data_IF_556919592028
#
_entry.id   IF_556919592028
#
_cell.length_a   1.000
_cell.length_b   1.000
_cell.length_c   1.000
_cell.angle_alpha   90.00
_cell.angle_beta   90.00
_cell.angle_gamma   90.00
#
_symmetry.space_group_name_H-M   'P 1'
#
loop_
_entity.id
_entity.type
_entity.pdbx_description
1 polymer ?
#
# COMPACT_ATOMS: atom_id res chain seq x y z
N UNK A 1 -52.74 22.59 36.26
CA UNK A 1 -52.47 22.50 37.37
C UNK A 1 -50.89 21.77 37.26
N UNK A 2 -50.85 23.36 37.64
CA UNK A 2 -48.94 22.96 38.02
C UNK A 2 -48.73 23.17 39.84
N UNK A 3 -47.82 22.17 40.01
CA UNK A 3 -47.72 21.43 41.26
C UNK A 3 -46.70 22.70 42.04
N UNK A 4 -46.21 23.50 42.87
CA UNK A 4 -45.30 24.20 43.27
C UNK A 4 -44.00 23.62 43.26
N UNK A 5 -42.79 23.18 42.29
CA UNK A 5 -41.71 22.60 42.90
C UNK A 5 -41.69 22.56 44.14
N UNK A 6 -41.72 21.78 44.95
CA UNK A 6 -41.46 21.45 46.24
C UNK A 6 -40.14 21.18 46.69
N UNK A 7 -39.29 22.27 46.85
CA UNK A 7 -37.79 22.32 47.34
C UNK A 7 -37.52 21.85 48.70
N UNK A 8 -36.96 21.05 48.57
CA UNK A 8 -36.58 20.18 50.06
C UNK A 8 -35.32 19.84 49.88
N UNK A 9 -35.25 20.49 51.38
CA UNK A 9 -33.69 21.05 51.51
C UNK A 9 -32.98 19.56 51.30
N UNK A 10 -33.35 18.57 52.09
CA UNK A 10 -32.70 17.32 52.38
C UNK A 10 -32.42 16.44 50.98
N UNK A 11 -33.40 16.78 49.70
CA UNK A 11 -32.98 16.04 48.71
C UNK A 11 -32.70 17.26 46.58
N UNK A 12 -32.80 18.26 47.63
CA UNK A 12 -32.76 19.06 46.06
C UNK A 12 -30.84 19.82 46.69
N UNK A 13 -30.72 20.39 47.95
CA UNK A 13 -29.38 20.59 48.83
C UNK A 13 -28.46 19.96 49.32
N UNK A 14 -28.47 18.32 49.21
CA UNK A 14 -27.73 18.02 49.51
C UNK A 14 -27.60 17.42 50.89
N UNK A 15 -28.83 18.00 51.79
CA UNK A 15 -28.59 18.35 53.06
C UNK A 15 -27.99 19.28 53.55
N UNK A 16 -27.18 20.16 53.09
CA UNK A 16 -26.13 21.15 52.97
C UNK A 16 -26.10 22.40 52.36
N UNK A 17 -27.35 22.82 52.72
CA UNK A 17 -28.00 24.34 52.14
C UNK A 17 -29.43 23.99 52.34
N UNK A 18 -30.16 25.40 52.47
CA UNK A 18 -31.45 25.60 52.57
C UNK A 18 -31.80 25.86 51.02
N UNK A 19 -33.58 25.74 50.63
CA UNK A 19 -33.57 25.76 49.68
C UNK A 19 -34.24 27.27 49.50
N UNK A 20 -34.46 28.36 48.93
CA UNK A 20 -34.59 29.34 48.30
C UNK A 20 -36.22 29.46 47.58
N UNK A 21 -37.38 30.09 47.58
CA UNK A 21 -38.42 30.31 46.90
C UNK A 21 -38.94 30.06 45.32
N UNK A 22 -37.52 30.18 44.76
CA UNK A 22 -37.10 30.46 43.37
C UNK A 22 -36.74 28.90 42.92
N UNK A 23 -36.46 27.78 44.05
CA UNK A 23 -36.38 26.54 43.69
C UNK A 23 -34.80 26.22 43.80
N UNK A 24 -33.45 27.61 44.27
CA UNK A 24 -32.45 27.17 43.90
C UNK A 24 -32.06 26.95 45.44
N UNK A 25 -30.70 26.39 45.71
CA UNK A 25 -29.96 26.16 47.16
C UNK A 25 -29.19 27.21 47.48
N UNK A 26 -29.34 27.86 48.48
CA UNK A 26 -28.56 28.66 49.41
C UNK A 26 -27.68 27.68 50.36
N UNK A 27 -26.10 27.59 50.09
CA UNK A 27 -25.40 26.31 50.24
C UNK A 27 -24.86 27.26 52.19
N UNK A 28 -24.59 25.86 52.78
CA UNK A 28 -24.10 26.28 53.86
C UNK A 28 -22.48 26.40 53.87
N UNK A 29 -22.00 27.03 54.97
CA UNK A 29 -20.32 27.57 54.53
C UNK A 29 -19.91 26.26 54.74
N UNK A 30 -18.59 26.07 53.93
CA UNK A 30 -17.84 25.10 53.23
C UNK A 30 -18.23 24.00 52.00
N UNK A 31 -19.69 24.72 51.73
CA UNK A 31 -20.40 23.94 50.53
C UNK A 31 -20.70 24.61 49.18
N UNK A 32 -20.70 24.19 48.18
CA UNK A 32 -20.91 25.39 47.08
C UNK A 32 -21.34 23.88 45.85
N UNK A 33 -22.17 24.53 44.70
CA UNK A 33 -23.04 23.57 44.11
C UNK A 33 -24.39 23.81 43.60
N UNK A 34 -24.74 23.66 42.92
CA UNK A 34 -26.46 24.20 42.33
C UNK A 34 -27.09 23.47 43.42
N UNK A 35 -26.45 22.21 44.13
CA UNK A 35 -27.27 21.35 44.99
C UNK A 35 -26.69 21.07 46.50
N UNK A 36 -25.27 22.23 46.77
CA UNK A 36 -24.95 22.29 47.48
C UNK A 36 -23.34 21.36 47.88
N UNK A 37 -23.39 20.07 46.59
CA UNK A 37 -23.08 19.08 46.49
C UNK A 37 -21.80 18.93 46.50
N UNK A 38 -21.07 19.97 46.48
CA UNK A 38 -19.31 19.98 46.41
C UNK A 38 -18.82 20.90 47.58
N UNK A 39 -17.73 20.65 47.86
CA UNK A 39 -17.11 21.41 49.23
C UNK A 39 -16.65 22.64 48.52
N UNK A 40 -16.49 23.61 49.52
CA UNK A 40 -16.31 25.64 49.04
C UNK A 40 -14.79 25.21 48.54
N UNK A 41 -14.55 26.18 47.31
CA UNK A 41 -12.74 26.04 47.12
C UNK A 41 -12.14 26.39 48.56
N UNK A 42 -10.91 25.46 48.79
CA UNK A 42 -10.24 25.62 49.48
C UNK A 42 -10.43 24.95 51.08
N UNK A 43 -11.65 24.43 51.26
CA UNK A 43 -12.41 24.27 51.84
C UNK A 43 -12.62 22.26 52.17
N UNK A 44 -12.06 21.55 53.10
CA UNK A 44 -12.31 20.18 53.14
C UNK A 44 -13.88 20.05 54.23
N UNK A 45 -14.96 19.82 53.05
CA UNK A 45 -15.87 19.29 54.05
C UNK A 45 -16.36 17.78 54.28
N UNK A 46 -15.70 16.85 53.68
CA UNK A 46 -16.00 15.73 54.13
C UNK A 46 -14.01 14.76 54.43
N UNK A 47 -14.18 14.04 55.67
CA UNK A 47 -12.61 13.44 56.04
C UNK A 47 -12.49 12.34 54.81
N UNK A 48 -13.71 11.83 53.94
CA UNK A 48 -13.16 11.09 53.15
C UNK A 48 -12.08 11.91 51.46
N UNK A 49 -12.14 12.93 51.82
CA UNK A 49 -10.71 14.15 50.77
C UNK A 49 -9.83 14.30 51.52
N UNK A 50 -9.16 13.88 53.06
CA UNK A 50 -8.34 14.11 53.82
C UNK A 50 -6.94 14.22 52.88
N UNK A 51 -6.96 13.33 51.63
CA UNK A 51 -6.23 12.85 51.20
C UNK A 51 -5.66 13.33 49.81
N UNK A 52 -6.26 14.37 49.27
CA UNK A 52 -6.24 15.27 48.09
C UNK A 52 -6.92 14.84 47.07
N UNK A 53 -7.88 15.62 46.73
CA UNK A 53 -8.81 15.47 45.67
C UNK A 53 -8.55 16.72 44.67
N UNK A 54 -7.94 17.44 45.48
CA UNK A 54 -7.48 18.95 45.25
C UNK A 54 -6.65 19.44 43.86
N UNK A 55 -5.44 18.39 43.28
CA UNK A 55 -4.89 18.64 42.42
C UNK A 55 -5.63 18.36 41.58
N UNK A 56 -6.08 17.70 40.71
CA UNK A 56 -6.96 17.35 39.54
C UNK A 56 -8.52 17.10 39.89
N UNK A 57 -8.94 17.70 40.75
CA UNK A 57 -10.93 17.30 41.17
C UNK A 57 -11.59 18.29 42.17
N UNK A 58 -12.31 17.91 42.49
CA UNK A 58 -13.20 18.36 43.33
C UNK A 58 -13.78 17.64 44.30
N UNK A 59 -14.18 18.41 45.73
CA UNK A 59 -14.44 17.14 46.58
C UNK A 59 -16.07 17.16 46.94
N UNK A 60 -16.38 16.03 46.98
CA UNK A 60 -18.19 16.17 46.64
C UNK A 60 -17.94 15.64 48.80
N UNK A 61 -19.43 16.14 48.63
CA UNK A 61 -19.99 16.11 50.02
C UNK A 61 -20.20 14.67 51.07
N UNK A 62 -20.26 13.46 49.70
CA UNK A 62 -19.86 12.28 50.41
C UNK A 62 -18.76 11.46 50.67
N UNK A 63 -17.94 12.51 50.40
CA UNK A 63 -16.43 12.18 50.14
C UNK A 63 -16.20 11.14 48.89
N UNK A 64 -16.28 11.35 47.98
CA UNK A 64 -16.22 11.09 46.85
C UNK A 64 -15.53 12.27 46.09
N UNK A 65 -14.40 11.88 44.98
CA UNK A 65 -14.01 13.58 44.09
C UNK A 65 -14.24 13.23 42.86
N UNK A 66 -14.59 14.22 42.07
CA UNK A 66 -15.12 14.54 41.01
C UNK A 66 -13.73 14.94 40.31
N UNK A 67 -13.11 14.24 39.60
CA UNK A 67 -12.15 14.25 38.73
C UNK A 67 -12.09 15.02 37.58
N UNK A 68 -10.88 15.94 37.00
CA UNK A 68 -11.02 16.68 36.30
C UNK A 68 -11.09 16.01 35.09
N UNK A 69 -10.63 16.46 33.35
CA UNK A 69 -10.34 15.74 32.47
C UNK A 69 -8.77 14.87 32.21
N UNK A 70 -8.88 13.64 31.88
CA UNK A 70 -7.62 13.04 31.82
C UNK A 70 -7.15 12.64 33.23
N UNK A 71 -8.14 12.63 34.06
CA UNK A 71 -7.73 11.92 35.67
C UNK A 71 -8.64 11.24 36.17
N UNK A 72 -8.14 10.13 36.44
CA UNK A 72 -9.13 8.84 37.30
C UNK A 72 -8.22 8.79 38.48
N UNK A 73 -9.10 7.74 39.63
CA UNK A 73 -8.66 7.52 40.99
C UNK A 73 -9.56 7.78 42.11
N UNK A 74 -9.10 7.27 43.34
CA UNK A 74 -10.21 8.16 44.23
C UNK A 74 -9.62 9.21 44.70
N UNK A 75 -8.45 10.07 44.14
CA UNK A 75 -7.88 11.15 44.47
C UNK A 75 -7.87 11.77 43.31
N UNK A 76 -7.89 11.56 41.93
CA UNK A 76 -7.58 11.35 40.84
C UNK A 76 -6.45 11.92 40.78
N UNK A 77 -5.44 10.99 40.82
CA UNK A 77 -4.13 10.62 41.07
C UNK A 77 -3.34 9.97 40.09
N UNK A 78 -3.81 9.66 39.18
CA UNK A 78 -3.72 8.53 37.85
C UNK A 78 -4.74 8.74 36.77
N UNK A 79 -4.32 8.48 35.36
CA UNK A 79 -4.72 9.30 34.58
C UNK A 79 -5.90 8.34 34.18
N UNK A 80 -6.89 8.62 33.86
CA UNK A 80 -7.83 8.24 33.32
C UNK A 80 -7.80 7.47 31.67
N UNK A 81 -8.88 6.40 31.67
CA UNK A 81 -8.53 5.43 30.55
C UNK A 81 -8.69 5.98 29.39
N UNK A 82 -7.49 6.22 28.50
CA UNK A 82 -7.11 6.66 26.80
C UNK A 82 -6.32 8.11 27.20
N UNK A 83 -5.74 8.44 28.62
CA UNK A 83 -5.23 9.34 28.83
C UNK A 83 -3.70 9.05 29.75
N UNK A 84 -2.73 9.71 29.42
CA UNK A 84 -1.42 9.50 29.32
C UNK A 84 -0.36 10.47 29.78
N UNK A 85 1.00 10.26 30.24
CA UNK A 85 1.83 11.60 30.25
C UNK A 85 1.65 12.09 31.84
N UNK A 86 2.86 13.26 32.30
CA UNK A 86 2.76 13.79 33.61
C UNK A 86 1.51 14.32 33.94
N UNK A 87 1.20 14.68 32.92
CA UNK A 87 -0.19 15.70 32.89
C UNK A 87 -1.69 15.39 32.60
N UNK A 88 -1.60 13.81 32.25
CA UNK A 88 -2.96 13.17 31.53
C UNK A 88 -3.50 13.96 30.83
N UNK A 89 -2.42 14.58 29.87
CA UNK A 89 -2.90 15.34 28.86
C UNK A 89 -2.93 15.29 27.56
N UNK A 90 -2.44 14.22 27.48
CA UNK A 90 -1.93 13.11 25.93
C UNK A 90 -2.66 11.99 26.23
N UNK A 91 -3.58 11.87 24.78
CA UNK A 91 -4.15 10.42 24.31
C UNK A 91 -3.16 9.18 24.69
N UNK A 92 -3.20 8.30 24.93
CA UNK A 92 -2.69 6.82 25.05
C UNK A 92 -2.71 6.07 24.05
N UNK A 93 -1.44 5.18 23.30
CA UNK A 93 -1.62 5.34 22.41
C UNK A 93 -3.05 4.38 22.18
N UNK A 94 -3.37 4.13 21.06
CA UNK A 94 -4.71 3.66 20.52
C UNK A 94 -5.84 4.76 20.70
N UNK A 95 -5.59 5.76 21.11
CA UNK A 95 -6.80 6.38 21.73
C UNK A 95 -6.55 8.03 20.80
N UNK A 96 -7.79 8.68 20.63
CA UNK A 96 -7.61 10.32 19.50
C UNK A 96 -9.18 10.59 20.28
N UNK A 97 -8.95 12.29 19.82
CA UNK A 97 -9.90 12.96 19.85
C UNK A 97 -10.14 14.16 20.77
N UNK A 98 -10.67 14.82 21.17
CA UNK A 98 -10.76 15.96 22.20
C UNK A 98 -10.50 15.42 23.52
N UNK A 99 -10.78 14.92 23.92
CA UNK A 99 -11.06 13.90 24.91
C UNK A 99 -10.61 12.84 25.39
N UNK A 100 -9.88 12.38 24.08
CA UNK A 100 -9.21 11.10 24.22
C UNK A 100 -10.39 9.72 24.41
N UNK A 101 -11.59 9.85 23.58
CA UNK A 101 -12.68 9.29 23.65
C UNK A 101 -12.41 8.02 22.66
N UNK A 102 -11.69 8.51 21.68
CA UNK A 102 -12.23 7.55 20.29
C UNK A 102 -11.28 6.83 20.55
N UNK A 103 -11.58 5.43 20.44
CA UNK A 103 -10.53 4.27 20.89
C UNK A 103 -10.08 3.76 19.43
N UNK A 104 -9.23 3.33 18.97
CA UNK A 104 -8.78 3.56 17.37
C UNK A 104 -9.04 2.10 17.70
N UNK A 105 -10.20 0.96 16.80
CA UNK A 105 -10.15 -0.11 16.30
C UNK A 105 -9.57 -1.11 15.23
N UNK A 106 -9.33 -2.24 15.30
CA UNK A 106 -9.28 -2.44 14.10
C UNK A 106 -10.18 -2.50 12.54
N UNK A 107 -11.47 -2.16 12.83
CA UNK A 107 -11.88 -1.73 11.73
C UNK A 107 -12.12 -0.35 10.84
N UNK A 108 -11.93 0.52 12.50
CA UNK A 108 -12.61 1.79 13.15
C UNK A 108 -11.61 2.95 12.27
N UNK A 109 -10.22 2.79 12.93
CA UNK A 109 -9.82 4.42 11.89
C UNK A 109 -8.68 3.69 10.97
N UNK A 110 -8.11 3.00 10.98
CA UNK A 110 -6.70 2.41 10.37
C UNK A 110 -6.93 1.57 8.89
N UNK A 111 -8.59 1.39 9.73
CA UNK A 111 -9.55 -0.31 8.52
C UNK A 111 -8.16 -1.13 9.07
N UNK A 112 -7.72 -1.82 10.36
CA UNK A 112 -6.55 -2.95 10.30
C UNK A 112 -5.52 -2.97 9.93
N UNK A 113 -5.10 -1.49 9.42
CA UNK A 113 -4.39 -1.93 8.22
C UNK A 113 -3.04 -0.88 8.51
N UNK A 114 -3.14 -0.17 9.65
CA UNK A 114 -2.27 0.66 10.11
C UNK A 114 -2.11 0.95 12.31
N UNK A 115 -1.15 1.50 11.93
CA UNK A 115 -1.32 2.24 13.37
C UNK A 115 -1.96 3.41 14.06
N UNK A 116 -2.57 3.77 14.73
CA UNK A 116 -3.26 4.75 15.19
C UNK A 116 -2.64 5.84 15.66
N UNK A 117 -2.35 6.90 15.49
CA UNK A 117 -1.38 8.25 16.48
C UNK A 117 -2.73 8.78 16.99
N UNK A 118 -1.77 9.78 18.09
CA UNK A 118 -2.78 10.48 19.06
C UNK A 118 -3.37 11.79 18.30
N UNK A 119 -3.44 12.15 17.06
CA UNK A 119 -4.20 12.91 16.63
C UNK A 119 -5.25 12.16 15.37
N UNK A 120 -5.18 10.57 15.68
CA UNK A 120 -6.00 10.13 14.74
C UNK A 120 -5.35 9.79 13.47
N UNK A 121 -4.32 10.34 13.10
CA UNK A 121 -3.63 10.06 11.85
C UNK A 121 -3.00 8.10 11.70
N UNK A 122 -3.12 7.88 10.64
CA UNK A 122 -2.79 6.60 10.24
C UNK A 122 -0.98 6.32 9.74
N UNK A 123 -0.66 5.78 10.35
CA UNK A 123 0.73 5.21 10.14
C UNK A 123 0.63 3.54 9.37
N UNK A 124 0.46 3.62 7.57
CA UNK A 124 -0.30 2.30 7.21
C UNK A 124 0.85 1.37 7.43
N UNK A 125 0.50 0.25 7.35
CA UNK A 125 1.81 -0.93 7.52
C UNK A 125 1.68 -1.10 5.70
N UNK A 126 3.14 -1.99 5.63
CA UNK A 126 3.57 -2.28 4.36
C UNK A 126 2.66 -2.46 3.80
N UNK A 127 2.88 -2.14 2.43
CA UNK A 127 1.88 -2.46 1.50
C UNK A 127 0.45 -1.88 1.09
N UNK A 128 -0.02 -1.05 2.35
CA UNK A 128 -1.58 -0.16 2.14
C UNK A 128 -0.66 1.50 2.44
N UNK A 129 -1.69 1.93 1.47
CA UNK A 129 -1.46 3.66 1.94
C UNK A 129 -2.75 4.35 1.80
N UNK A 130 -2.74 5.57 2.31
CA UNK A 130 -3.95 6.36 2.12
C UNK A 130 -4.17 7.16 3.75
N UNK A 131 -5.09 8.25 4.15
CA UNK A 131 -5.26 8.45 5.89
C UNK A 131 -6.00 7.51 6.46
N UNK A 132 -6.63 6.62 5.86
CA UNK A 132 -7.30 5.29 6.50
C UNK A 132 -6.52 3.84 6.17
N UNK A 133 -5.65 4.03 5.30
CA UNK A 133 -5.02 2.67 4.94
C UNK A 133 -5.63 1.49 3.88
N UNK A 134 -6.63 2.67 3.18
CA UNK A 134 -7.85 1.92 3.00
C UNK A 134 -7.30 1.52 1.02
N UNK A 135 -6.42 2.54 0.83
CA UNK A 135 -5.58 2.48 -0.63
C UNK A 135 -4.34 0.94 -0.73
N UNK A 136 -3.82 0.92 -1.95
CA UNK A 136 -2.97 0.05 -1.72
C UNK A 136 -1.38 0.94 -2.39
N UNK A 137 -0.29 0.97 -1.51
CA UNK A 137 1.20 1.26 -1.97
C UNK A 137 1.11 1.32 -3.11
N UNK A 138 1.79 2.46 -3.39
CA UNK A 138 2.55 2.57 -5.47
C UNK A 138 3.21 1.03 -5.52
N UNK A 139 2.75 0.66 -6.64
CA UNK A 139 3.07 -0.69 -7.28
C UNK A 139 2.66 -2.14 -6.63
N UNK A 140 1.33 -1.97 -5.59
CA UNK A 140 0.62 -2.86 -5.35
C UNK A 140 -0.65 -3.10 -5.95
N UNK A 141 -1.61 -4.21 -6.25
CA UNK A 141 -2.86 -4.34 -6.13
C UNK A 141 -3.33 -5.54 -5.39
N UNK A 142 -4.90 -5.81 -6.00
CA UNK A 142 -5.77 -6.94 -5.23
C UNK A 142 -5.99 -6.04 -3.35
N UNK A 143 -7.23 -7.26 -3.35
CA UNK A 143 -8.09 -7.02 -2.35
C UNK A 143 -7.12 -6.58 -1.18
N UNK A 144 -5.96 -7.18 -0.47
CA UNK A 144 -4.71 -7.10 0.21
C UNK A 144 -3.69 -6.34 0.22
N UNK A 145 -3.80 -6.14 -1.17
CA UNK A 145 -2.38 -5.13 -2.13
C UNK A 145 -1.50 -6.21 -1.91
N UNK A 146 -1.20 -7.09 -2.13
CA UNK A 146 -0.09 -7.92 -1.79
C UNK A 146 0.41 -8.57 -3.15
N UNK A 147 -0.40 -8.43 -4.33
CA UNK A 147 0.04 -8.49 -5.89
C UNK A 147 0.89 -7.30 -5.80
N UNK A 148 2.30 -7.73 -6.26
CA UNK A 148 2.72 -6.40 -7.09
C UNK A 148 2.50 -5.98 -8.79
N UNK A 149 2.27 -4.19 -8.75
CA UNK A 149 1.99 -3.91 -10.05
C UNK A 149 2.92 -3.97 -11.04
N UNK A 150 3.77 -4.40 -10.94
CA UNK A 150 5.24 -5.23 -11.98
C UNK A 150 5.01 -6.20 -12.19
N UNK A 151 4.26 -6.89 -11.95
CA UNK A 151 3.78 -8.12 -12.38
C UNK A 151 3.19 -8.34 -14.20
N UNK A 152 2.78 -6.96 -14.52
CA UNK A 152 2.74 -6.94 -16.13
C UNK A 152 3.96 -6.74 -17.16
N UNK A 153 5.34 -6.10 -16.30
CA UNK A 153 6.58 -5.94 -16.78
C UNK A 153 7.23 -6.97 -16.86
N UNK A 154 7.03 -8.18 -15.56
CA UNK A 154 8.01 -9.13 -15.67
C UNK A 154 8.37 -9.70 -16.97
N UNK A 155 7.25 -10.06 -17.85
CA UNK A 155 7.45 -11.35 -19.04
C UNK A 155 7.11 -10.06 -20.45
N UNK A 156 7.18 -9.00 -19.83
CA UNK A 156 7.48 -7.67 -21.16
C UNK A 156 5.71 -7.92 -22.13
N UNK A 157 4.59 -8.65 -21.70
CA UNK A 157 3.73 -8.21 -22.46
C UNK A 157 3.55 -9.49 -23.26
N UNK A 158 4.60 -10.68 -23.45
CA UNK A 158 5.34 -11.20 -24.46
C UNK A 158 4.89 -12.50 -23.86
N UNK A 159 4.79 -13.29 -22.79
CA UNK A 159 4.39 -14.29 -21.72
C UNK A 159 3.42 -13.90 -20.89
N UNK A 160 2.52 -15.07 -19.80
CA UNK A 160 2.22 -15.04 -18.73
C UNK A 160 3.05 -15.41 -17.39
N UNK A 161 2.88 -14.96 -16.24
CA UNK A 161 3.52 -14.92 -15.14
C UNK A 161 2.81 -15.68 -14.63
N UNK A 162 4.30 -17.11 -13.83
CA UNK A 162 3.69 -18.04 -13.13
C UNK A 162 3.48 -17.33 -11.71
N UNK A 163 2.84 -18.67 -10.82
CA UNK A 163 3.08 -18.28 -9.12
C UNK A 163 4.26 -18.51 -8.26
N UNK A 164 5.37 -18.81 -9.02
CA UNK A 164 6.55 -19.05 -8.63
C UNK A 164 7.30 -17.99 -9.34
N UNK A 165 6.91 -16.77 -9.79
CA UNK A 165 7.77 -15.52 -10.43
C UNK A 165 8.17 -16.12 -11.34
N UNK A 166 8.21 -17.01 -12.09
CA UNK A 166 8.49 -17.25 -13.72
C UNK A 166 7.87 -17.20 -14.37
N UNK A 167 7.58 -16.61 -16.30
CA UNK A 167 7.49 -16.36 -17.01
C UNK A 167 7.27 -17.36 -17.99
N UNK A 168 5.68 -17.56 -18.67
CA UNK A 168 5.52 -18.28 -19.52
C UNK A 168 5.49 -18.24 -20.91
N UNK A 169 5.94 -17.94 -21.60
CA UNK A 169 6.35 -17.33 -22.70
C UNK A 169 5.36 -17.74 -23.91
N UNK A 170 4.86 -16.97 -24.33
CA UNK A 170 4.08 -17.19 -25.86
C UNK A 170 5.02 -17.13 -27.13
N UNK A 171 5.18 -18.70 -27.61
CA UNK A 171 5.80 -18.52 -28.72
C UNK A 171 5.67 -17.31 -30.29
N UNK A 172 6.78 -16.78 -30.16
CA UNK A 172 8.24 -17.18 -30.57
C UNK A 172 9.27 -16.77 -29.61
N UNK A 173 8.55 -16.16 -28.41
CA UNK A 173 9.83 -15.99 -27.31
C UNK A 173 10.30 -16.61 -25.88
N UNK A 174 11.31 -16.35 -25.57
CA UNK A 174 11.68 -17.79 -24.35
C UNK A 174 12.64 -16.44 -24.11
N UNK A 175 13.15 -17.63 -22.64
CA UNK A 175 13.80 -16.96 -21.69
C UNK A 175 13.32 -16.47 -20.59
N UNK A 176 14.09 -16.08 -19.39
CA UNK A 176 13.53 -15.61 -17.74
C UNK A 176 12.51 -14.76 -17.80
N UNK A 177 12.56 -14.07 -19.14
CA UNK A 177 11.50 -12.54 -19.34
C UNK A 177 10.92 -12.44 -20.82
N UNK A 178 10.98 -13.47 -21.38
CA UNK A 178 10.45 -13.38 -22.31
C UNK A 178 11.27 -12.66 -23.70
N UNK A 179 12.47 -13.02 -23.26
CA UNK A 179 13.38 -11.43 -23.82
C UNK A 179 14.27 -11.90 -24.89
N UNK A 180 14.25 -13.61 -25.22
CA UNK A 180 15.36 -14.04 -25.95
C UNK A 180 14.56 -14.95 -26.87
N UNK A 181 14.29 -15.04 -28.20
CA UNK A 181 13.68 -15.67 -29.53
C UNK A 181 14.07 -17.19 -29.12
N UNK A 182 12.49 -17.87 -29.63
CA UNK A 182 12.61 -19.25 -30.05
C UNK A 182 13.76 -19.26 -31.28
N UNK A 183 14.35 -20.92 -31.22
CA UNK A 183 15.42 -21.52 -32.39
C UNK A 183 14.42 -21.38 -33.69
N UNK A 184 15.47 -20.75 -34.34
CA UNK A 184 14.85 -20.09 -35.84
C UNK A 184 14.41 -18.82 -36.02
N UNK A 185 14.15 -18.29 -35.09
CA UNK A 185 13.39 -16.57 -34.75
C UNK A 185 14.65 -15.78 -34.45
N UNK A 186 14.53 -14.75 -35.14
CA UNK A 186 15.50 -13.36 -34.32
C UNK A 186 14.88 -12.30 -35.06
N UNK A 187 15.61 -11.23 -34.02
CA UNK A 187 15.14 -9.73 -34.55
C UNK A 187 14.82 -9.53 -32.76
N UNK A 188 14.85 -7.83 -32.52
CA UNK A 188 14.10 -7.49 -31.36
C UNK A 188 12.68 -8.13 -31.02
N UNK A 189 12.16 -8.29 -31.51
CA UNK A 189 10.76 -8.46 -31.22
C UNK A 189 10.52 -10.12 -32.25
N UNK A 190 11.75 -10.79 -32.21
CA UNK A 190 11.60 -11.84 -32.85
C UNK A 190 10.78 -12.37 -34.41
N UNK A 191 10.47 -11.70 -34.71
CA UNK A 191 9.77 -11.66 -36.36
C UNK A 191 10.68 -11.73 -37.39
N UNK A 192 11.88 -12.47 -37.35
CA UNK A 192 12.40 -12.69 -38.53
C UNK A 192 12.85 -14.68 -38.27
N UNK A 193 12.25 -15.21 -39.10
CA UNK A 193 12.40 -16.62 -38.84
C UNK A 193 12.73 -16.86 -40.09
N UNK A 194 14.22 -17.62 -39.70
CA UNK A 194 14.87 -18.41 -40.91
C UNK A 194 15.09 -20.20 -40.37
N UNK A 195 14.93 -20.43 -41.48
CA UNK A 195 15.02 -22.00 -41.88
C UNK A 195 16.04 -22.54 -42.94
N UNK A 196 17.29 -22.71 -42.42
CA UNK A 196 18.21 -22.91 -43.16
C UNK A 196 17.68 -23.65 -44.58
N UNK A 197 16.93 -24.47 -44.50
CA UNK A 197 16.80 -25.24 -45.81
C UNK A 197 15.78 -24.75 -46.18
N UNK A 198 14.83 -23.89 -46.10
CA UNK A 198 13.58 -23.09 -46.79
C UNK A 198 14.15 -21.63 -47.12
N UNK A 199 14.72 -20.96 -46.42
CA UNK A 199 15.15 -19.70 -46.48
C UNK A 199 16.24 -19.48 -46.98
N UNK A 200 17.16 -20.08 -47.34
CA UNK A 200 18.84 -20.49 -47.28
C UNK A 200 18.68 -21.52 -48.39
N UNK A 201 17.56 -22.09 -48.63
CA UNK A 201 17.69 -22.89 -50.16
C UNK A 201 18.60 -24.20 -49.86
N UNK A 202 18.97 -24.53 -48.10
CA UNK A 202 20.03 -25.85 -47.84
C UNK A 202 21.89 -25.60 -48.41
N UNK A 203 21.70 -23.95 -48.82
CA UNK A 203 23.13 -23.32 -49.20
C UNK A 203 23.73 -22.39 -48.87
N UNK A 204 23.22 -22.12 -47.46
CA UNK A 204 23.63 -20.91 -46.58
C UNK A 204 23.05 -21.57 -44.75
N UNK A 205 23.67 -20.95 -44.16
CA UNK A 205 23.09 -20.83 -42.71
C UNK A 205 22.48 -19.55 -42.27
N UNK A 206 21.40 -19.67 -41.17
CA UNK A 206 21.21 -18.28 -40.99
C UNK A 206 21.88 -18.03 -39.86
N UNK A 207 22.31 -16.26 -39.85
CA UNK A 207 22.99 -15.66 -39.46
C UNK A 207 22.43 -14.81 -38.34
N UNK A 208 23.00 -14.30 -37.36
CA UNK A 208 22.24 -13.81 -35.71
C UNK A 208 21.48 -12.84 -36.28
N UNK A 209 21.07 -12.57 -37.13
CA UNK A 209 19.54 -11.61 -37.47
C UNK A 209 18.52 -12.08 -38.31
N UNK A 210 19.05 -13.38 -38.44
CA UNK A 210 17.88 -14.48 -39.19
C UNK A 210 17.99 -14.50 -41.16
N UNK A 211 19.61 -13.64 -41.43
CA UNK A 211 19.65 -13.00 -42.79
C UNK A 211 20.40 -14.48 -42.86
N UNK A 212 20.22 -15.05 -44.53
CA UNK A 212 21.11 -15.98 -45.16
C UNK A 212 22.90 -15.79 -45.31
N UNK A 213 23.64 -16.41 -44.89
CA UNK A 213 25.04 -16.43 -45.10
C UNK A 213 25.52 -17.36 -45.92
N UNK A 214 25.46 -17.10 -47.35
CA UNK A 214 25.81 -18.57 -48.14
C UNK A 214 26.85 -18.94 -48.18
N UNK A 215 26.82 -20.44 -48.19
CA UNK A 215 27.99 -21.13 -48.67
C UNK A 215 28.66 -20.61 -49.66
N UNK A 216 30.48 -20.99 -49.92
CA UNK A 216 31.03 -20.76 -51.15
C UNK A 216 30.39 -21.29 -52.38
N UNK A 217 30.08 -20.08 -53.50
CA UNK A 217 30.07 -20.46 -54.50
C UNK A 217 28.24 -20.58 -54.81
N UNK A 218 27.73 -20.13 -53.61
CA UNK A 218 26.26 -19.36 -53.35
C UNK A 218 26.15 -18.10 -53.23
N UNK A 219 25.12 -17.20 -53.68
CA UNK A 219 24.79 -15.89 -53.20
C UNK A 219 23.17 -16.01 -54.01
N UNK A 220 22.66 -14.26 -53.85
CA UNK A 220 21.69 -13.62 -52.92
C UNK A 220 20.85 -13.62 -51.52
N UNK A 221 19.60 -13.36 -51.12
CA UNK A 221 19.05 -13.16 -49.95
C UNK A 221 19.06 -14.98 -49.35
N UNK A 222 18.85 -15.49 -50.20
CA UNK A 222 17.92 -16.94 -50.12
C UNK A 222 19.29 -17.72 -50.49
N UNK A 223 20.32 -17.40 -51.00
CA UNK A 223 21.07 -18.62 -51.35
C UNK A 223 20.98 -19.45 -52.45
N UNK A 224 20.29 -18.85 -53.43
CA UNK A 224 19.69 -19.76 -54.58
C UNK A 224 20.27 -19.31 -55.79
N UNK A 225 21.32 -18.60 -56.26
CA UNK A 225 21.89 -18.31 -57.04
C UNK A 225 23.32 -18.16 -57.33
N UNK A 226 24.02 -18.49 -58.36
CA UNK A 226 24.98 -18.67 -58.58
C UNK A 226 26.04 -17.30 -57.89
N UNK A 227 26.86 -17.68 -57.59
CA UNK A 227 28.52 -16.49 -57.73
C UNK A 227 29.07 -16.55 -59.17
N UNK A 228 29.00 -15.50 -58.89
CA UNK A 228 30.27 -15.02 -60.86
C UNK A 228 31.50 -15.65 -61.18
N UNK A 229 30.81 -16.83 -62.26
CA UNK A 229 31.39 -17.97 -63.01
C UNK A 229 31.44 -19.07 -62.57
N UNK A 230 30.50 -19.47 -61.62
CA UNK A 230 29.50 -20.63 -61.11
C UNK A 230 28.39 -20.40 -61.95
N UNK A 231 27.89 -21.83 -62.46
CA UNK A 231 26.94 -22.19 -63.16
C UNK A 231 26.18 -24.08 -63.36
N UNK A 232 25.34 -24.21 -63.17
CA UNK A 232 24.72 -25.65 -63.27
C UNK A 232 23.94 -25.81 -61.58
N UNK A 233 22.91 -26.46 -61.66
CA UNK A 233 22.18 -27.17 -60.58
C UNK A 233 22.87 -27.27 -59.09
N UNK A 234 24.18 -27.19 -59.13
CA UNK A 234 24.53 -27.28 -57.68
C UNK A 234 26.05 -25.82 -57.61
N UNK A 235 25.94 -25.49 -58.57
CA UNK A 235 27.11 -24.06 -58.93
C UNK A 235 28.22 -24.29 -59.00
N UNK A 236 28.59 -25.73 -59.01
CA UNK A 236 29.64 -26.35 -59.17
C UNK A 236 30.35 -26.47 -60.59
N UNK A 237 29.62 -26.33 -61.61
CA UNK A 237 30.66 -25.94 -62.76
C UNK A 237 31.06 -25.08 -63.18
N UNK A 238 32.15 -24.47 -63.46
CA UNK A 238 32.58 -23.26 -63.72
C UNK A 238 32.45 -22.50 -65.29
N UNK A 239 31.90 -21.60 -65.30
CA UNK A 239 31.63 -20.90 -66.66
C UNK A 239 33.21 -19.85 -66.55
N UNK A 240 33.80 -20.04 -67.39
CA UNK A 240 35.04 -19.50 -68.16
C UNK A 240 34.64 -19.13 -69.65
N UNK A 241 34.31 -17.21 -69.12
CA UNK A 241 34.52 -16.57 -70.70
C UNK A 241 35.43 -17.02 -71.66
N UNK A 242 36.85 -17.21 -71.56
CA UNK A 242 37.30 -17.33 -72.41
C UNK A 242 36.97 -18.98 -72.84
N UNK A 243 36.43 -20.10 -72.45
CA UNK A 243 36.29 -21.14 -72.75
C UNK A 243 34.72 -21.55 -73.33
N UNK A 244 33.89 -21.12 -72.64
CA UNK A 244 32.15 -20.86 -72.46
C UNK A 244 31.53 -19.75 -73.77
N UNK A 245 32.82 -18.46 -73.59
CA UNK A 245 31.93 -17.59 -74.16
C UNK A 245 32.84 -16.81 -75.33
N UNK A 246 33.99 -17.76 -75.87
CA UNK A 246 34.96 -17.24 -76.29
C UNK A 246 35.43 -16.23 -76.46
N UNK A 247 35.98 -15.40 -75.17
CA UNK A 247 35.87 -14.22 -74.76
C UNK A 247 35.29 -13.25 -75.66
N UNK A 248 33.85 -12.75 -76.01
CA UNK A 248 32.74 -12.56 -76.47
C UNK A 248 31.21 -11.90 -75.65
N UNK A 249 31.93 -12.54 -74.12
CA UNK A 249 30.91 -12.74 -73.25
C UNK A 249 31.01 -12.36 -71.75
N UNK A 250 29.88 -12.58 -71.16
CA UNK A 250 29.94 -12.32 -69.49
C UNK A 250 28.95 -13.16 -69.17
N UNK A 251 29.47 -14.62 -68.12
CA UNK A 251 28.68 -15.82 -67.73
C UNK A 251 27.40 -14.53 -67.01
N UNK A 252 26.18 -15.08 -66.77
CA UNK A 252 24.68 -14.44 -66.12
C UNK A 252 24.93 -15.61 -64.95
N UNK A 253 24.27 -15.31 -64.36
CA UNK A 253 23.92 -16.15 -63.10
C UNK A 253 22.94 -17.47 -63.17
N UNK A 254 21.80 -17.43 -64.65
CA UNK A 254 20.73 -18.10 -65.00
C UNK A 254 21.66 -19.42 -65.98
N UNK A 255 22.93 -18.84 -66.68
CA UNK A 255 23.10 -19.37 -67.75
C UNK A 255 23.11 -18.46 -68.82
#
# INVERSE_FOLDING_TARGET
SDAPLLCEAALNCSSKGSCLPSGACNCSEGHAGKSCERCAPGVNCSAGCSGGCITHGTCMTDGSCECALGWAGKQCDVCATGFTGIGCDECDQGFHGLECEVRCTTEGTCNGRGRCGADGSCACYLGYAGEHCTQCADGRSGWNCSVKIDALEECRGEGRQMDNGACDCFSPFSGQGCMDCDEGFFGATCETHCDFEKTCSGNGLCGSDGACECLPGWSGASCDVCEEGAEGVECQASCNAEDTCSSNGRCMPDG
#
